data_IF_471684039853
#
_entry.id   IF_471684039853
#
_cell.length_a   1.000
_cell.length_b   1.000
_cell.length_c   1.000
_cell.angle_alpha   90.00
_cell.angle_beta   90.00
_cell.angle_gamma   90.00
#
_symmetry.space_group_name_H-M   'P 1'
#
loop_
_entity.id
_entity.type
_entity.pdbx_description
1 polymer ?
#
# COMPACT_ATOMS: atom_id res chain seq x y z
N UNK A 1 17.11 4.06 -50.73
CA UNK A 1 16.70 4.88 -49.85
C UNK A 1 16.10 4.96 -48.94
N UNK A 2 16.35 4.07 -47.62
CA UNK A 2 15.44 4.06 -46.29
C UNK A 2 15.66 5.58 -45.42
N UNK A 3 14.81 5.85 -45.74
CA UNK A 3 14.03 6.73 -44.34
C UNK A 3 14.05 6.46 -43.09
N UNK A 4 15.31 6.65 -42.71
CA UNK A 4 15.66 6.43 -41.56
C UNK A 4 15.20 7.53 -40.41
N UNK A 5 14.20 7.57 -39.91
CA UNK A 5 13.28 8.22 -38.74
C UNK A 5 14.52 8.85 -38.11
N UNK A 6 15.41 9.71 -37.69
CA UNK A 6 16.37 9.36 -36.36
C UNK A 6 14.94 10.78 -35.71
N UNK A 7 14.84 9.54 -34.42
CA UNK A 7 14.75 9.85 -33.30
C UNK A 7 15.32 11.01 -32.74
N UNK A 8 15.24 12.15 -32.44
CA UNK A 8 15.72 13.09 -32.06
C UNK A 8 15.38 13.19 -30.77
N UNK A 9 16.20 12.45 -29.68
CA UNK A 9 15.81 13.14 -28.63
C UNK A 9 16.53 13.99 -27.86
N UNK A 10 15.67 15.11 -27.80
CA UNK A 10 16.17 16.66 -27.14
C UNK A 10 15.52 16.57 -25.34
N UNK A 11 16.24 16.01 -24.91
CA UNK A 11 16.75 16.43 -23.68
C UNK A 11 16.77 17.76 -22.69
N UNK A 12 15.89 18.37 -22.28
CA UNK A 12 16.44 19.90 -21.89
C UNK A 12 16.54 19.76 -20.49
N UNK A 13 17.23 20.52 -19.58
CA UNK A 13 16.95 20.33 -18.08
C UNK A 13 15.70 21.78 -18.07
N UNK A 14 15.00 21.20 -16.98
CA UNK A 14 14.38 21.60 -16.67
C UNK A 14 12.87 21.55 -17.11
N UNK A 15 12.55 21.12 -18.16
CA UNK A 15 11.00 21.11 -18.97
C UNK A 15 10.70 19.98 -18.73
N UNK A 16 9.63 19.78 -18.10
CA UNK A 16 8.53 18.89 -18.11
C UNK A 16 7.94 18.27 -19.25
N UNK A 17 8.40 17.23 -19.42
CA UNK A 17 8.33 16.38 -21.11
C UNK A 17 6.71 16.67 -21.35
N UNK A 18 6.28 16.87 -22.59
CA UNK A 18 4.93 17.15 -23.16
C UNK A 18 3.98 15.56 -23.04
N UNK A 19 4.63 14.79 -23.32
CA UNK A 19 3.93 13.33 -23.37
C UNK A 19 4.63 12.20 -22.22
N UNK A 20 4.87 12.54 -20.25
CA UNK A 20 5.05 12.01 -19.79
C UNK A 20 4.62 10.97 -19.25
N UNK A 21 2.98 10.62 -19.73
CA UNK A 21 2.10 9.63 -19.48
C UNK A 21 2.14 8.59 -20.52
N UNK A 22 2.69 9.20 -21.75
CA UNK A 22 3.51 8.29 -22.69
C UNK A 22 4.72 7.56 -22.54
N UNK A 23 5.68 8.13 -21.97
CA UNK A 23 6.89 8.27 -21.57
C UNK A 23 6.71 6.70 -20.59
N UNK A 24 5.39 6.79 -19.71
CA UNK A 24 5.41 6.00 -19.01
C UNK A 24 5.18 4.49 -19.22
N UNK A 25 4.32 4.32 -19.94
CA UNK A 25 3.57 3.68 -20.59
C UNK A 25 5.01 2.83 -21.60
N UNK A 26 5.98 3.86 -22.06
CA UNK A 26 7.19 2.99 -23.13
C UNK A 26 8.35 2.60 -22.43
N UNK A 27 8.02 2.77 -20.79
CA UNK A 27 8.76 2.29 -19.66
C UNK A 27 8.45 1.31 -19.26
N UNK A 28 7.45 0.66 -19.97
CA UNK A 28 6.69 -0.15 -18.97
C UNK A 28 7.79 -1.56 -18.81
N UNK A 29 8.44 -2.10 -19.90
CA UNK A 29 9.71 -2.97 -19.61
C UNK A 29 10.56 -2.89 -18.23
N UNK A 30 11.30 -1.74 -18.08
CA UNK A 30 11.59 -1.33 -17.08
C UNK A 30 11.27 -0.89 -15.91
N UNK A 31 9.82 -1.09 -16.23
CA UNK A 31 8.74 -1.17 -14.50
C UNK A 31 8.85 -2.26 -14.26
N UNK A 32 8.75 -3.30 -14.79
CA UNK A 32 8.73 -4.78 -15.00
C UNK A 32 10.13 -5.24 -14.14
N UNK A 33 10.90 -4.86 -14.91
CA UNK A 33 12.38 -5.40 -14.42
C UNK A 33 12.75 -4.86 -13.39
N UNK A 34 12.52 -3.69 -12.76
CA UNK A 34 12.60 -3.24 -11.32
C UNK A 34 11.58 -3.78 -10.41
N UNK A 35 10.58 -4.03 -10.54
CA UNK A 35 9.58 -4.87 -9.80
C UNK A 35 10.20 -6.31 -9.76
N UNK A 36 10.49 -7.09 -10.60
CA UNK A 36 11.07 -8.17 -10.13
C UNK A 36 12.39 -8.69 -9.71
N UNK A 37 13.71 -7.29 -10.11
CA UNK A 37 14.87 -7.51 -9.52
C UNK A 37 14.36 -7.72 -7.79
N UNK A 38 13.52 -6.35 -7.71
CA UNK A 38 12.96 -5.88 -6.05
C UNK A 38 12.48 -7.01 -5.24
N UNK A 39 11.60 -7.77 -6.29
CA UNK A 39 10.94 -9.18 -5.56
C UNK A 39 12.24 -9.77 -5.57
N UNK A 40 12.87 -10.58 -6.19
CA UNK A 40 13.95 -11.22 -6.28
C UNK A 40 14.74 -11.08 -5.32
N UNK A 41 15.57 -9.51 -4.90
CA UNK A 41 16.28 -9.37 -3.95
C UNK A 41 15.88 -9.76 -2.37
N UNK A 42 14.02 -9.22 -2.71
CA UNK A 42 13.60 -9.92 -1.18
C UNK A 42 13.60 -11.32 -0.84
N UNK A 43 13.32 -12.03 -1.94
CA UNK A 43 13.26 -13.21 -1.99
C UNK A 43 14.45 -14.45 -1.76
N UNK A 44 15.10 -13.84 -2.83
CA UNK A 44 16.57 -14.99 -3.59
C UNK A 44 17.26 -15.16 -2.25
N UNK A 45 17.74 -14.00 -1.60
CA UNK A 45 18.96 -14.07 -0.61
C UNK A 45 18.91 -14.48 0.75
N UNK A 46 17.41 -15.13 0.75
CA UNK A 46 17.35 -15.18 2.55
C UNK A 46 16.56 -16.98 2.58
N UNK A 47 17.45 -17.93 3.36
CA UNK A 47 16.64 -19.20 3.62
C UNK A 47 15.53 -18.90 4.28
N UNK A 48 15.67 -17.86 4.68
CA UNK A 48 14.77 -17.73 6.16
C UNK A 48 13.32 -16.71 5.35
N UNK A 49 13.86 -16.26 4.53
CA UNK A 49 13.47 -14.73 3.86
C UNK A 49 11.55 -15.32 3.56
N UNK A 50 11.18 -16.19 2.86
CA UNK A 50 9.80 -16.78 2.87
C UNK A 50 9.18 -17.23 4.05
N UNK A 51 9.95 -17.67 5.03
CA UNK A 51 9.39 -18.20 6.06
C UNK A 51 9.27 -17.37 6.90
N UNK A 52 9.53 -15.91 7.19
CA UNK A 52 9.58 -14.59 7.79
C UNK A 52 8.11 -14.21 7.01
N UNK A 53 8.03 -13.84 5.47
CA UNK A 53 6.29 -13.55 5.08
C UNK A 53 5.56 -14.16 5.72
N UNK A 54 5.79 -15.74 6.10
CA UNK A 54 4.66 -16.08 6.76
C UNK A 54 4.61 -15.99 7.92
N UNK A 55 5.98 -16.54 9.42
CA UNK A 55 5.16 -16.56 10.49
C UNK A 55 5.29 -14.93 11.04
N UNK A 56 5.65 -13.92 10.25
CA UNK A 56 5.77 -12.52 11.28
C UNK A 56 4.24 -12.28 11.20
N UNK A 57 3.32 -12.72 10.17
CA UNK A 57 1.83 -12.37 10.26
C UNK A 57 0.90 -13.24 11.25
N UNK A 58 1.33 -14.42 11.21
CA UNK A 58 0.75 -15.85 11.98
C UNK A 58 1.29 -15.00 13.45
N UNK A 59 2.16 -14.63 13.42
CA UNK A 59 2.46 -14.30 15.08
C UNK A 59 1.90 -12.61 15.69
N UNK A 60 1.81 -11.57 15.01
CA UNK A 60 1.01 -10.71 15.06
C UNK A 60 -0.64 -11.02 14.97
N UNK A 61 -1.42 -11.81 14.50
CA UNK A 61 -2.18 -12.52 14.73
C UNK A 61 -2.80 -13.43 15.83
N UNK A 62 -1.65 -14.07 16.00
CA UNK A 62 -2.22 -14.78 17.51
C UNK A 62 -1.89 -14.04 18.50
N UNK A 63 -1.05 -13.00 18.45
CA UNK A 63 -1.17 -11.76 19.90
C UNK A 63 -2.47 -10.94 19.72
N UNK A 64 -2.89 -10.62 18.33
CA UNK A 64 -4.12 -9.66 18.61
C UNK A 64 -5.47 -10.88 18.42
N UNK A 65 -5.56 -11.85 18.38
CA UNK A 65 -6.12 -12.19 18.85
C UNK A 65 -6.42 -12.49 20.02
N UNK A 66 -4.98 -13.23 20.91
CA UNK A 66 -5.08 -12.69 22.28
C UNK A 66 -5.73 -11.62 22.90
N UNK A 67 -5.16 -10.38 22.91
CA UNK A 67 -5.26 -9.26 23.57
C UNK A 67 -6.74 -9.07 22.88
N UNK A 68 -7.13 -9.14 21.48
CA UNK A 68 -8.60 -8.16 21.52
C UNK A 68 -9.77 -9.16 21.47
N UNK A 69 -9.45 -10.53 21.25
CA UNK A 69 -10.34 -11.52 21.40
C UNK A 69 -10.46 -12.13 22.87
N UNK A 70 -9.42 -12.70 23.46
CA UNK A 70 -9.48 -13.35 24.66
C UNK A 70 -9.77 -12.08 26.02
N UNK A 71 -9.02 -11.01 26.05
CA UNK A 71 -8.20 -10.30 26.99
C UNK A 71 -9.82 -9.38 26.64
N UNK A 72 -9.36 -8.81 25.53
CA UNK A 72 -10.59 -7.23 25.60
C UNK A 72 -12.04 -8.11 25.06
N UNK A 73 -12.23 -9.15 24.51
CA UNK A 73 -13.56 -9.98 23.90
C UNK A 73 -14.22 -9.02 22.97
N UNK A 74 -13.61 -8.10 22.10
CA UNK A 74 -14.58 -7.45 21.25
C UNK A 74 -14.92 -8.32 20.45
N UNK A 75 -16.16 -7.61 19.55
CA UNK A 75 -16.45 -8.45 18.56
C UNK A 75 -16.26 -9.18 17.54
N UNK A 76 -16.40 -10.25 16.58
CA UNK A 76 -16.16 -10.35 15.43
C UNK A 76 -17.13 -10.50 14.72
N UNK A 77 -18.57 -10.36 14.63
CA UNK A 77 -18.99 -10.45 13.27
C UNK A 77 -19.95 -11.15 12.91
N UNK A 78 -19.18 -12.35 13.69
CA UNK A 78 -19.95 -13.48 13.58
C UNK A 78 -19.25 -14.24 12.90
N UNK A 79 -18.13 -13.73 12.41
CA UNK A 79 -16.59 -14.16 11.94
C UNK A 79 -15.95 -15.23 12.53
N UNK A 80 -15.19 -16.69 12.57
CA UNK A 80 -13.94 -16.94 13.30
C UNK A 80 -13.57 -15.97 13.64
N UNK A 81 -12.74 -15.31 14.92
CA UNK A 81 -11.73 -14.62 15.29
C UNK A 81 -10.67 -14.85 14.80
N UNK A 82 -9.96 -15.81 14.79
CA UNK A 82 -8.48 -15.39 13.74
C UNK A 82 -8.75 -15.73 12.53
N UNK A 83 -9.51 -15.59 11.71
CA UNK A 83 -9.78 -14.97 10.63
C UNK A 83 -10.19 -13.70 10.18
N UNK A 84 -11.79 -13.12 11.17
CA UNK A 84 -11.30 -11.92 11.20
C UNK A 84 -10.39 -10.80 11.33
N UNK A 85 -9.73 -11.03 12.46
CA UNK A 85 -8.43 -10.40 12.52
C UNK A 85 -6.97 -10.03 11.70
N UNK A 86 -6.94 -11.20 11.11
CA UNK A 86 -5.90 -11.48 9.79
C UNK A 86 -6.80 -10.84 8.93
N UNK A 87 -7.70 -11.23 8.25
CA UNK A 87 -8.41 -11.02 6.90
C UNK A 87 -9.01 -9.68 6.79
N UNK A 88 -9.51 -9.07 7.48
CA UNK A 88 -10.65 -7.83 7.95
C UNK A 88 -9.34 -6.50 8.06
N UNK A 89 -8.20 -6.70 9.53
CA UNK A 89 -7.82 -5.55 10.18
C UNK A 89 -6.38 -6.10 9.46
N UNK A 90 -5.57 -7.36 10.02
CA UNK A 90 -4.08 -6.97 9.62
C UNK A 90 -3.83 -7.31 8.17
N UNK A 91 -4.42 -7.61 7.15
CA UNK A 91 -4.22 -8.00 6.03
C UNK A 91 -3.95 -6.56 5.33
N UNK A 92 -4.95 -5.56 5.17
CA UNK A 92 -4.83 -4.38 4.32
C UNK A 92 -4.17 -3.75 5.04
N UNK A 93 -3.90 -3.90 6.04
CA UNK A 93 -3.08 -2.44 7.65
C UNK A 93 -1.56 -2.90 6.69
N UNK A 94 -0.96 -4.44 6.82
CA UNK A 94 0.48 -4.73 6.64
C UNK A 94 0.46 -4.31 4.89
N UNK A 95 -0.29 -4.38 4.48
CA UNK A 95 -0.02 -4.19 2.95
C UNK A 95 0.44 -2.87 2.66
N UNK A 96 -0.77 -1.80 3.16
CA UNK A 96 -0.40 -0.39 3.30
C UNK A 96 1.11 0.03 3.90
N UNK A 97 1.45 -0.26 5.28
CA UNK A 97 1.60 -0.03 5.86
C UNK A 97 3.43 -0.26 4.86
N UNK A 98 3.42 -1.32 4.72
CA UNK A 98 4.99 -2.31 3.57
C UNK A 98 5.26 -1.13 2.44
N UNK A 99 3.60 -0.96 1.55
CA UNK A 99 3.59 -0.27 0.26
C UNK A 99 4.03 1.33 0.91
N UNK A 100 3.29 1.55 1.87
CA UNK A 100 3.73 3.08 1.86
C UNK A 100 5.13 3.50 2.62
N UNK A 101 5.64 2.29 3.00
CA UNK A 101 7.63 2.65 3.39
C UNK A 101 8.14 2.53 2.09
N UNK A 102 7.52 1.65 1.57
CA UNK A 102 9.03 0.52 0.22
C UNK A 102 8.71 2.34 -0.60
N UNK A 103 7.66 2.49 -0.86
CA UNK A 103 7.64 3.62 -1.72
C UNK A 103 7.95 4.92 -1.10
N UNK A 104 8.14 5.51 -0.11
CA UNK A 104 8.53 6.37 0.38
C UNK A 104 10.20 6.32 0.63
N UNK A 105 10.90 5.01 0.30
CA UNK A 105 11.98 5.14 0.56
C UNK A 105 12.79 4.85 -0.98
N UNK A 106 11.80 4.53 -1.65
CA UNK A 106 12.06 3.82 -3.41
C UNK A 106 13.42 4.80 -3.88
N UNK A 107 13.09 5.72 -3.77
CA UNK A 107 13.95 7.34 -4.82
C UNK A 107 15.36 7.22 -4.44
N UNK A 108 15.73 7.19 -2.79
CA UNK A 108 16.52 7.54 -1.97
C UNK A 108 17.22 5.78 -2.26
N UNK A 109 16.42 4.86 -2.17
CA UNK A 109 17.37 3.25 -2.08
C UNK A 109 18.19 3.03 -3.87
N UNK A 110 17.51 3.92 -5.00
CA UNK A 110 17.57 3.49 -6.12
C UNK A 110 18.59 5.01 -6.72
N UNK A 111 19.32 5.74 -5.75
CA UNK A 111 19.83 7.03 -6.55
C UNK A 111 20.77 6.71 -7.03
N UNK A 112 21.70 5.71 -7.42
CA UNK A 112 22.88 5.24 -8.28
C UNK A 112 22.25 4.95 -9.96
N UNK A 113 20.97 4.74 -9.42
CA UNK A 113 20.09 4.49 -11.11
C UNK A 113 19.79 5.67 -11.37
N UNK A 114 19.04 6.91 -10.78
CA UNK A 114 18.56 7.80 -11.29
C UNK A 114 19.56 8.76 -11.80
N UNK A 115 21.26 8.76 -10.84
CA UNK A 115 22.19 9.64 -11.55
C UNK A 115 22.37 8.98 -12.42
N UNK A 116 22.36 7.60 -13.31
CA UNK A 116 22.91 7.36 -14.53
C UNK A 116 22.05 7.57 -15.71
N UNK A 117 20.77 6.90 -15.32
CA UNK A 117 20.01 6.70 -16.42
C UNK A 117 18.41 7.19 -16.35
N UNK A 118 18.15 8.16 -17.74
CA UNK A 118 17.10 8.98 -17.90
C UNK A 118 15.76 7.97 -17.74
N UNK A 119 15.04 7.95 -16.95
CA UNK A 119 13.72 7.48 -17.29
C UNK A 119 12.51 8.04 -16.25
N UNK A 120 11.21 8.28 -16.73
CA UNK A 120 10.07 8.70 -15.38
C UNK A 120 10.53 8.36 -14.40
N UNK A 121 10.88 8.60 -13.13
CA UNK A 121 11.00 8.47 -11.98
C UNK A 121 9.63 7.80 -11.35
N UNK A 122 8.80 7.93 -11.68
CA UNK A 122 7.57 7.86 -10.82
C UNK A 122 7.53 6.34 -10.91
N UNK A 123 8.48 5.86 -11.99
CA UNK A 123 8.12 3.76 -12.39
C UNK A 123 9.20 3.59 -10.90
N UNK A 124 9.68 4.32 -10.15
CA UNK A 124 10.42 3.51 -8.78
C UNK A 124 9.90 3.35 -7.90
N UNK A 125 8.59 4.41 -6.72
CA UNK A 125 7.60 3.84 -6.30
C UNK A 125 7.01 3.55 -6.65
N UNK A 126 6.36 3.22 -7.48
CA UNK A 126 4.72 2.67 -8.29
C UNK A 126 5.53 0.80 -8.43
N UNK A 127 7.05 0.31 -8.61
CA UNK A 127 7.01 -0.90 -8.67
C UNK A 127 7.61 -1.28 -7.52
N UNK A 128 7.85 -0.72 -6.28
CA UNK A 128 8.09 -1.05 -5.35
C UNK A 128 6.94 -0.99 -4.58
N UNK A 129 5.35 -0.53 -4.93
CA UNK A 129 4.39 -1.19 -4.21
C UNK A 129 4.12 -2.22 -4.36
N UNK A 130 4.05 -2.72 -6.17
CA UNK A 130 3.90 -4.17 -6.90
C UNK A 130 4.74 -5.44 -5.63
N UNK A 131 6.04 -5.08 -5.04
CA UNK A 131 6.77 -5.98 -4.23
C UNK A 131 5.89 -6.23 -3.12
N UNK A 132 5.01 -5.06 -2.42
CA UNK A 132 4.23 -5.02 -1.31
C UNK A 132 3.36 -5.68 -1.83
N UNK A 133 2.73 -5.62 -2.78
CA UNK A 133 1.39 -6.59 -3.47
C UNK A 133 1.30 -8.28 -2.83
N UNK A 134 2.75 -8.62 -3.87
CA UNK A 134 3.33 -10.37 -4.14
C UNK A 134 3.15 -10.75 -2.42
N UNK A 135 3.95 -9.58 -1.39
CA UNK A 135 3.68 -10.18 0.05
C UNK A 135 2.47 -10.31 0.78
N UNK A 136 1.23 -9.27 0.13
CA UNK A 136 -0.18 -9.39 0.36
C UNK A 136 -0.82 -10.88 -0.67
N UNK A 137 -0.29 -11.16 -1.42
CA UNK A 137 -0.45 -12.03 -1.81
C UNK A 137 -0.33 -13.42 -1.46
N UNK A 138 1.13 -13.86 -0.62
CA UNK A 138 1.20 -14.24 0.20
C UNK A 138 0.74 -14.46 1.52
N UNK A 139 -0.05 -13.90 2.02
CA UNK A 139 -0.73 -13.72 3.71
C UNK A 139 -2.07 -14.26 2.56
N UNK A 140 -2.93 -13.55 1.60
CA UNK A 140 -4.19 -14.21 1.22
C UNK A 140 -3.89 -15.98 1.19
N UNK A 141 -2.57 -16.59 0.88
CA UNK A 141 -2.91 -18.15 0.95
C UNK A 141 -2.64 -18.52 2.18
N UNK A 142 -2.32 -17.69 3.01
CA UNK A 142 -2.67 -18.33 4.70
C UNK A 142 -3.57 -17.76 5.16
N UNK A 143 -4.59 -16.51 4.93
CA UNK A 143 -6.24 -16.56 4.62
C UNK A 143 -6.95 -17.76 4.50
N UNK A 144 -6.81 -18.18 3.10
CA UNK A 144 -7.40 -19.51 2.82
C UNK A 144 -7.08 -20.74 3.37
N UNK A 145 -5.83 -20.85 4.08
CA UNK A 145 -5.44 -21.85 4.71
C UNK A 145 -6.50 -22.01 6.19
N UNK A 146 -6.47 -20.44 6.92
CA UNK A 146 -6.96 -20.56 7.82
C UNK A 146 -8.64 -20.47 7.42
N UNK A 147 -8.96 -20.18 6.41
CA UNK A 147 -10.73 -20.34 6.16
C UNK A 147 -11.36 -22.02 6.15
N UNK A 148 -10.14 -22.61 5.46
CA UNK A 148 -10.23 -24.12 5.15
C UNK A 148 -9.98 -24.65 6.78
N UNK A 149 -9.09 -24.26 7.85
CA UNK A 149 -8.89 -24.69 9.19
C UNK A 149 -10.34 -24.43 9.94
N UNK A 150 -10.70 -23.40 10.21
CA UNK A 150 -12.29 -22.97 10.22
C UNK A 150 -13.49 -23.10 9.50
N UNK A 151 -13.32 -23.83 8.89
CA UNK A 151 -14.47 -24.43 8.06
C UNK A 151 -15.27 -23.25 7.77
N UNK A 152 -15.15 -22.43 6.99
CA UNK A 152 -15.61 -20.61 7.46
C UNK A 152 -15.27 -20.59 5.78
N UNK A 153 -16.51 -20.49 5.10
CA UNK A 153 -16.87 -20.04 3.55
C UNK A 153 -17.38 -18.90 3.42
N UNK A 154 -16.67 -17.97 2.65
CA UNK A 154 -17.02 -16.81 2.62
C UNK A 154 -17.91 -16.30 1.83
N UNK A 155 -19.19 -15.59 1.45
CA UNK A 155 -20.36 -15.17 0.88
C UNK A 155 -19.57 -14.19 -0.54
N UNK A 156 -20.17 -14.26 -1.60
CA UNK A 156 -20.17 -13.37 -2.24
C UNK A 156 -19.22 -12.41 -2.59
N UNK A 157 -19.87 -11.70 -1.40
CA UNK A 157 -19.26 -10.17 -1.05
C UNK A 157 -17.61 -10.27 -1.28
N UNK A 158 -16.76 -11.41 -0.98
CA UNK A 158 -15.19 -11.57 -0.88
C UNK A 158 -14.68 -10.82 -2.26
N UNK A 159 -15.29 -10.92 -3.13
CA UNK A 159 -14.72 -10.74 -4.59
C UNK A 159 -14.85 -9.01 -4.84
N UNK A 160 -15.03 -8.72 -3.88
CA UNK A 160 -14.96 -7.03 -3.79
C UNK A 160 -13.48 -6.72 -3.06
N UNK A 161 -13.23 -8.00 -2.22
CA UNK A 161 -11.86 -7.55 -2.04
C UNK A 161 -10.79 -6.59 -2.73
N UNK A 162 -10.81 -7.08 -4.24
CA UNK A 162 -9.48 -6.43 -5.08
C UNK A 162 -10.25 -5.41 -5.59
N UNK A 163 -11.25 -4.88 -4.96
CA UNK A 163 -11.74 -3.40 -5.21
C UNK A 163 -10.86 -2.89 -4.33
N UNK A 164 -11.41 -3.08 -2.43
CA UNK A 164 -10.52 -2.27 -1.60
C UNK A 164 -8.72 -2.25 -1.21
N UNK A 165 -8.81 -3.86 -2.17
CA UNK A 165 -6.89 -3.65 -2.35
C UNK A 165 -6.40 -2.16 -3.28
N UNK A 166 -6.99 -2.18 -4.25
CA UNK A 166 -6.77 -1.49 -5.01
C UNK A 166 -6.97 0.03 -4.16
N UNK A 167 -7.59 0.49 -3.66
CA UNK A 167 -8.04 1.31 -2.64
C UNK A 167 -7.13 1.55 -1.48
N UNK A 168 -6.10 0.71 -1.39
CA UNK A 168 -5.50 0.32 -0.20
C UNK A 168 -4.14 0.63 -1.17
N UNK A 169 -3.99 0.06 -2.50
CA UNK A 169 -2.97 0.46 -3.04
C UNK A 169 -2.68 1.88 -3.46
N UNK A 170 -3.68 2.31 -3.67
CA UNK A 170 -3.66 3.96 -4.41
C UNK A 170 -3.28 5.37 -2.92
N UNK A 171 -4.13 4.58 -1.74
CA UNK A 171 -3.41 5.12 -0.53
C UNK A 171 -2.07 5.16 -0.53
N UNK A 172 -1.65 3.91 -0.48
CA UNK A 172 0.05 3.72 -0.15
C UNK A 172 0.67 4.48 -1.01
N UNK A 173 0.31 4.76 -2.44
CA UNK A 173 1.31 5.10 -3.19
C UNK A 173 1.00 6.61 -3.24
N UNK A 174 -0.21 7.11 -3.10
CA UNK A 174 -0.41 8.70 -3.02
C UNK A 174 0.72 9.08 -1.82
N UNK A 175 0.30 8.69 -0.57
CA UNK A 175 1.00 9.30 0.06
C UNK A 175 2.35 8.86 0.21
N UNK A 176 2.90 7.63 -0.43
CA UNK A 176 4.25 7.27 -0.40
C UNK A 176 5.26 7.96 -1.72
N UNK A 177 4.20 8.55 -2.60
CA UNK A 177 4.68 9.02 -3.73
C UNK A 177 5.21 10.80 -2.87
N UNK A 178 4.23 11.42 -1.88
CA UNK A 178 4.44 12.52 -1.53
C UNK A 178 5.64 12.48 -0.48
N UNK A 179 5.41 11.37 0.75
CA UNK A 179 6.18 11.46 1.48
C UNK A 179 7.95 11.12 0.62
N UNK A 180 7.65 10.63 -0.14
CA UNK A 180 9.15 10.50 -1.23
C UNK A 180 9.88 11.26 -1.43
N UNK A 181 9.49 12.44 -2.05
CA UNK A 181 9.57 13.87 -2.45
C UNK A 181 10.16 14.72 -1.36
N UNK A 182 9.62 14.11 -0.03
CA UNK A 182 10.03 14.96 1.13
C UNK A 182 11.20 14.16 1.23
N UNK A 183 11.50 12.79 1.46
CA UNK A 183 12.58 12.16 2.13
C UNK A 183 13.61 12.15 0.91
N UNK A 184 13.79 12.63 0.06
CA UNK A 184 14.77 13.38 -0.93
C UNK A 184 15.49 14.18 -0.58
N UNK A 185 14.36 15.39 -0.37
CA UNK A 185 14.87 16.56 0.08
C UNK A 185 15.35 16.89 1.49
N UNK A 186 14.53 15.98 2.79
CA UNK A 186 14.78 16.62 4.26
C UNK A 186 15.14 14.75 4.60
N UNK A 187 16.22 14.65 4.64
CA UNK A 187 16.55 12.95 5.65
C UNK A 187 16.21 12.79 6.62
N UNK A 188 15.25 13.89 7.17
CA UNK A 188 14.74 13.25 8.23
C UNK A 188 13.68 12.57 8.38
N UNK A 189 12.91 12.24 7.12
CA UNK A 189 11.53 11.54 6.77
C UNK A 189 12.06 10.07 6.84
N UNK A 190 13.17 9.76 7.00
CA UNK A 190 13.41 8.45 7.11
C UNK A 190 13.10 8.04 8.34
N UNK A 191 12.59 9.11 9.76
CA UNK A 191 12.00 8.52 11.12
C UNK A 191 10.98 8.81 11.22
N UNK A 192 10.73 9.60 10.08
CA UNK A 192 9.13 9.77 10.39
C UNK A 192 8.28 8.75 9.73
N UNK A 193 8.70 8.09 8.46
CA UNK A 193 8.28 6.71 7.49
C UNK A 193 7.35 5.90 8.79
N UNK A 194 8.29 5.45 9.40
CA UNK A 194 7.82 4.06 10.70
C UNK A 194 7.52 4.73 12.01
N UNK A 195 7.12 5.97 12.11
CA UNK A 195 6.43 6.39 13.16
C UNK A 195 5.18 6.85 12.94
N UNK A 196 5.10 7.13 11.35
CA UNK A 196 3.45 7.39 10.89
C UNK A 196 2.91 6.09 10.64
N UNK A 197 3.57 5.04 10.30
CA UNK A 197 3.05 3.64 9.90
C UNK A 197 2.58 2.88 11.57
N UNK A 198 3.78 3.43 12.12
CA UNK A 198 3.23 2.25 13.92
C UNK A 198 1.87 3.92 14.74
N UNK A 199 2.23 5.03 14.40
CA UNK A 199 0.80 5.16 15.07
C UNK A 199 -0.34 5.27 14.51
N UNK A 200 -0.46 5.22 13.14
CA UNK A 200 -1.42 4.63 12.09
C UNK A 200 -2.12 3.36 12.18
N UNK A 201 -1.15 2.18 12.57
CA UNK A 201 -1.51 1.06 13.46
C UNK A 201 -2.68 1.02 14.57
N UNK A 202 -1.95 2.19 15.45
CA UNK A 202 -3.69 2.52 16.71
C UNK A 202 -4.21 3.49 16.03
N UNK A 203 -4.61 4.50 15.37
CA UNK A 203 -5.76 5.37 14.61
C UNK A 203 -6.56 4.14 14.16
N UNK A 204 -5.95 3.63 12.92
CA UNK A 204 -6.68 2.68 12.37
C UNK A 204 -7.35 1.62 13.13
N UNK A 205 -8.72 1.32 12.56
CA UNK A 205 -9.62 -0.24 13.09
C UNK A 205 -8.71 -1.26 13.04
N UNK A 206 -7.48 -1.41 13.61
CA UNK A 206 -6.37 -2.45 13.08
C UNK A 206 -6.66 -3.40 15.10
N UNK A 207 -7.95 -4.14 15.15
CA UNK A 207 -7.89 -4.72 15.92
C UNK A 207 -9.24 -4.27 16.52
N UNK A 208 -10.25 -3.68 16.35
CA UNK A 208 -11.03 -3.57 16.98
C UNK A 208 -12.38 -2.89 16.01
N UNK A 209 -13.63 -3.12 15.50
CA UNK A 209 -14.50 -2.39 14.71
C UNK A 209 -14.56 -0.95 15.04
N UNK A 210 -14.59 -0.31 13.62
CA UNK A 210 -14.84 0.89 13.08
C UNK A 210 -16.16 1.27 14.16
N UNK A 211 -17.08 0.19 14.39
CA UNK A 211 -18.21 0.67 15.26
C UNK A 211 -18.71 1.13 16.54
N UNK A 212 -16.99 1.03 17.27
CA UNK A 212 -17.11 1.45 18.27
C UNK A 212 -16.79 2.99 18.66
N UNK A 213 -16.66 3.90 17.34
CA UNK A 213 -16.16 4.84 17.57
C UNK A 213 -17.75 5.55 17.87
N UNK A 214 -18.41 6.68 18.41
CA UNK A 214 -19.51 6.83 18.57
C UNK A 214 -19.44 7.81 16.97
N UNK A 215 -20.53 7.76 17.13
CA UNK A 215 -21.29 8.85 15.79
C UNK A 215 -20.88 10.15 15.48
N UNK A 216 -20.63 10.97 16.55
CA UNK A 216 -20.24 12.07 16.45
C UNK A 216 -18.82 12.50 15.67
N UNK A 217 -18.04 11.37 16.00
CA UNK A 217 -16.32 11.32 15.71
C UNK A 217 -16.22 10.46 14.23
N UNK A 218 -17.07 9.71 13.73
CA UNK A 218 -17.05 8.70 12.95
C UNK A 218 -16.60 9.61 11.45
N UNK A 219 -17.20 10.73 11.31
CA UNK A 219 -16.41 11.58 10.35
C UNK A 219 -15.07 12.35 10.27
N UNK A 220 -14.69 12.23 11.27
CA UNK A 220 -13.03 12.54 11.52
C UNK A 220 -12.53 11.15 11.72
N UNK A 221 -12.57 10.13 12.42
CA UNK A 221 -12.10 8.86 12.11
C UNK A 221 -11.57 8.81 10.36
N UNK A 222 -13.22 8.71 9.86
CA UNK A 222 -12.48 8.40 8.31
C UNK A 222 -11.84 9.17 7.20
N UNK A 223 -11.40 10.27 8.24
CA UNK A 223 -10.31 11.63 7.35
C UNK A 223 -9.06 10.57 7.49
N UNK A 224 -9.12 9.05 7.90
CA UNK A 224 -7.94 8.31 7.63
C UNK A 224 -8.64 7.20 6.56
N UNK A 225 -8.17 7.27 5.61
CA UNK A 225 -7.88 6.71 4.19
C UNK A 225 -8.21 5.17 4.21
N UNK A 226 -7.41 4.61 5.53
CA UNK A 226 -7.31 3.28 5.89
C UNK A 226 -8.65 2.69 6.55
N UNK A 227 -9.37 3.42 7.45
CA UNK A 227 -10.79 3.24 7.90
C UNK A 227 -11.62 2.47 6.70
N UNK A 228 -11.74 3.20 5.36
CA UNK A 228 -12.63 2.68 4.42
C UNK A 228 -12.24 1.74 4.00
N UNK A 229 -10.88 1.52 3.62
CA UNK A 229 -10.67 0.05 2.96
C UNK A 229 -10.47 -0.97 3.98
N UNK A 230 -10.14 -0.64 5.14
CA UNK A 230 -10.16 -1.92 6.94
C UNK A 230 -11.98 -2.79 6.65
N UNK A 231 -12.70 -0.82 6.84
CA UNK A 231 -14.10 -1.50 6.85
C UNK A 231 -14.85 -1.89 5.38
N UNK A 232 -14.18 -2.05 4.25
CA UNK A 232 -14.23 -3.01 3.25
C UNK A 232 -13.98 -4.09 3.14
N UNK A 233 -12.84 -4.60 3.78
CA UNK A 233 -12.29 -5.47 3.98
C UNK A 233 -13.20 -6.77 5.17
N UNK A 234 -13.63 -6.04 6.38
CA UNK A 234 -14.07 -6.56 7.32
C UNK A 234 -15.53 -6.55 7.12
N UNK A 235 -16.36 -6.01 5.52
CA UNK A 235 -18.07 -5.80 5.04
C UNK A 235 -17.66 -7.34 4.16
N UNK A 236 -16.99 -7.35 3.28
CA UNK A 236 -16.07 -8.54 2.64
C UNK A 236 -16.47 -10.07 3.01
N UNK A 237 -15.61 -9.88 3.92
CA UNK A 237 -14.93 -11.23 4.72
C UNK A 237 -16.07 -11.68 5.32
N UNK A 238 -17.32 -10.34 6.16
CA UNK A 238 -18.10 -11.09 7.07
C UNK A 238 -19.51 -11.41 6.69
N UNK A 239 -19.20 -11.26 4.98
CA UNK A 239 -20.58 -11.58 4.21
C UNK A 239 -21.80 -10.56 4.14
N UNK A 240 -21.07 -9.64 4.53
CA UNK A 240 -22.18 -7.77 4.24
C UNK A 240 -22.63 -8.04 5.53
N UNK A 241 -22.42 -8.60 6.87
CA UNK A 241 -22.86 -7.95 8.16
C UNK A 241 -22.32 -6.81 9.25
N UNK A 242 -21.43 -6.77 8.67
CA UNK A 242 -20.56 -5.22 8.88
C UNK A 242 -21.34 -4.13 8.61
N UNK A 243 -21.75 -3.00 8.89
CA UNK A 243 -22.30 -2.22 8.07
C UNK A 243 -21.52 -1.13 7.40
N UNK A 244 -21.42 -1.42 6.21
CA UNK A 244 -21.14 -0.22 5.19
C UNK A 244 -21.93 0.66 4.84
N UNK A 245 -21.08 2.08 5.83
CA UNK A 245 -21.68 3.56 5.48
C UNK A 245 -21.31 3.92 4.27
N UNK A 246 -22.15 4.17 3.34
CA UNK A 246 -21.70 5.00 1.97
C UNK A 246 -21.37 6.06 1.88
N UNK A 247 -21.68 7.26 2.78
CA UNK A 247 -21.31 8.43 2.91
C UNK A 247 -19.57 8.28 3.51
N UNK A 248 -19.82 7.35 4.43
CA UNK A 248 -17.72 7.44 5.03
C UNK A 248 -17.23 6.50 4.33
N UNK A 249 -17.12 5.65 3.31
CA UNK A 249 -16.54 4.85 2.14
C UNK A 249 -16.47 5.51 1.48
N UNK A 250 -17.66 6.76 0.54
CA UNK A 250 -17.12 8.20 -0.35
C UNK A 250 -15.90 8.77 0.48
N UNK A 251 -16.11 9.28 1.58
CA UNK A 251 -15.19 10.11 2.23
C UNK A 251 -13.47 9.50 2.09
N UNK A 252 -13.53 8.59 2.57
CA UNK A 252 -12.19 7.54 2.35
C UNK A 252 -11.61 7.63 1.02
N UNK A 253 -12.64 7.62 -0.03
CA UNK A 253 -12.08 7.22 -1.29
C UNK A 253 -11.76 8.81 -1.90
N UNK A 254 -12.50 9.78 -1.45
CA UNK A 254 -12.44 11.32 -1.66
C UNK A 254 -10.86 11.77 -0.92
N UNK A 255 -10.56 11.13 0.40
CA UNK A 255 -9.39 11.18 0.59
C UNK A 255 -7.89 10.85 -0.15
N UNK A 256 -8.32 9.39 -0.33
CA UNK A 256 -7.31 8.57 -1.42
C UNK A 256 -7.01 9.31 -2.80
N UNK A 257 -8.25 9.54 -3.40
CA UNK A 257 -8.02 10.64 -4.72
C UNK A 257 -7.17 11.75 -3.80
N UNK A 258 -7.30 12.56 -3.27
CA UNK A 258 -6.87 13.55 -2.90
C UNK A 258 -5.13 13.44 -2.81
N UNK A 259 -4.85 12.57 -1.82
CA UNK A 259 -3.58 12.24 -1.69
C UNK A 259 -3.11 11.63 -2.86
N UNK A 260 -3.41 11.27 -3.94
CA UNK A 260 -2.82 10.40 -5.16
C UNK A 260 -2.64 12.04 -6.04
N UNK A 261 -3.68 12.96 -5.85
CA UNK A 261 -3.04 13.99 -6.76
C UNK A 261 -2.01 15.23 -6.32
N UNK A 262 -2.05 15.22 -4.53
CA UNK A 262 -1.21 15.61 -3.91
C UNK A 262 0.31 14.84 -4.24
N UNK A 263 0.26 13.91 -3.73
CA UNK A 263 1.60 12.99 -4.18
C UNK A 263 2.03 12.87 -5.80
N UNK A 264 1.25 12.70 -6.56
CA UNK A 264 1.73 13.08 -7.70
C UNK A 264 2.10 13.92 -8.08
N UNK A 265 1.20 15.50 -7.88
CA UNK A 265 1.78 16.83 -8.43
C UNK A 265 3.24 17.30 -7.40
N UNK A 266 3.12 16.55 -6.41
CA UNK A 266 4.49 16.87 -5.62
C UNK A 266 5.78 16.32 -5.94
N UNK A 267 5.45 15.30 -6.55
CA UNK A 267 6.56 14.26 -7.00
C UNK A 267 7.52 14.49 -8.41
N UNK A 268 6.29 15.06 -9.11
CA UNK A 268 6.39 15.26 -10.52
C UNK A 268 7.20 16.86 -10.47
N UNK A 269 7.00 17.81 -9.39
CA UNK A 269 7.58 18.87 -8.94
C UNK A 269 9.11 19.08 -8.59
N UNK A 270 9.50 17.81 -7.69
CA UNK A 270 10.32 17.69 -7.05
C UNK A 270 11.56 16.80 -7.41
N UNK A 271 10.51 15.79 -8.88
CA UNK A 271 11.63 15.04 -9.47
C UNK A 271 12.61 15.94 -9.97
N UNK A 272 12.65 16.95 -10.56
CA UNK A 272 13.16 17.43 -11.71
C UNK A 272 14.89 17.89 -10.67
N UNK A 273 14.70 17.84 -9.42
CA UNK A 273 15.86 18.34 -8.71
C UNK A 273 16.65 16.76 -7.94
N UNK A 274 15.86 15.69 -8.24
CA UNK A 274 16.33 14.63 -7.57
C UNK A 274 17.61 14.07 -8.19
N UNK A 275 18.19 14.81 -9.59
CA UNK A 275 19.69 14.08 -9.24
C UNK A 275 20.83 15.19 -8.91
N UNK A 276 20.10 15.76 -8.39
CA UNK A 276 20.97 16.79 -8.10
C UNK A 276 21.12 16.77 -6.64
N UNK A 277 20.32 16.41 -5.89
CA UNK A 277 19.84 16.43 -4.41
C UNK A 277 20.64 15.15 -3.77
N UNK A 278 20.55 13.82 -4.39
CA UNK A 278 20.93 12.66 -4.38
C UNK A 278 22.49 12.33 -4.86
#
# INVERSE_FOLDING_TARGET
>A
MANQDQFQFTIEAGKTERHYWMDLWRYRELFYILAWRDIAVRYKQTVIGLLWAIIRPLLTMIIFVIVFGKIAKLPSEGVPYPIFVFAAMLLPWTFFASAFSDASNSVIGNANLISKVYFPRLIIPAASVIVSAVDFMISLFILFALMVWYQYWPSWQILTLPLFLLLGFFAALGAGLFVASLNVKYRDFRFVIPFVVQLGLYISPVGFSSTIVPEAYRIFYYLNPMVGVIDGFSWAISGGKTALNHTEISLSVGIIALLCVIGIVTFRKTEKTFADVI
#
